data_IF_654401883022
#
_entry.id   IF_654401883022
#
_cell.length_a   1.000
_cell.length_b   1.000
_cell.length_c   1.000
_cell.angle_alpha   90.00
_cell.angle_beta   90.00
_cell.angle_gamma   90.00
#
_symmetry.space_group_name_H-M   'P 1'
#
loop_
_entity.id
_entity.type
_entity.pdbx_description
1 polymer ?
#
# COMPACT_ATOMS: atom_id res chain seq x y z
N UNK A 1 -0.98 7.89 -9.85
CA UNK A 1 -1.29 6.53 -10.49
C UNK A 1 0.16 5.72 -10.43
N UNK A 2 -0.37 4.81 -9.25
CA UNK A 2 0.71 3.44 -8.88
C UNK A 2 0.79 2.69 -10.19
N UNK A 3 2.39 2.73 -10.28
CA UNK A 3 2.95 2.33 -11.43
C UNK A 3 2.48 0.56 -11.20
N UNK A 4 1.83 0.39 -12.65
CA UNK A 4 1.23 -0.97 -12.97
C UNK A 4 0.32 -1.38 -14.02
N UNK A 5 0.38 -1.89 -15.23
CA UNK A 5 -0.27 -2.13 -16.20
C UNK A 5 -1.02 -3.37 -15.26
N UNK A 6 -1.79 -3.84 -16.00
CA UNK A 6 -3.07 -5.50 -16.11
C UNK A 6 -2.80 -6.04 -15.01
N UNK A 7 -1.13 -6.19 -14.34
CA UNK A 7 -0.92 -7.33 -13.61
C UNK A 7 -0.69 -6.84 -12.34
N UNK A 8 -0.59 -5.62 -12.01
CA UNK A 8 -0.83 -5.10 -10.73
C UNK A 8 -1.57 -5.92 -9.59
N UNK A 9 -1.63 -6.20 -8.38
CA UNK A 9 -2.73 -7.46 -7.58
C UNK A 9 -3.10 -6.04 -6.81
N UNK A 10 -3.43 -4.89 -6.63
CA UNK A 10 -4.05 -4.29 -5.33
C UNK A 10 -4.84 -3.28 -6.60
N UNK A 11 -6.12 -3.48 -6.57
CA UNK A 11 -7.22 -2.06 -7.73
C UNK A 11 -8.04 -1.36 -6.94
N UNK A 12 -7.56 -0.41 -6.57
CA UNK A 12 -8.77 0.89 -5.97
C UNK A 12 -9.53 0.81 -6.79
N UNK A 13 -11.27 0.76 -6.41
CA UNK A 13 -12.63 0.64 -7.04
C UNK A 13 -13.35 1.83 -6.48
N UNK A 14 -14.22 2.06 -7.67
CA UNK A 14 -15.29 2.62 -7.11
C UNK A 14 -16.07 1.82 -5.72
N UNK A 15 -16.23 0.74 -6.38
CA UNK A 15 -16.62 -0.47 -4.63
C UNK A 15 -15.77 -0.60 -3.60
N UNK A 16 -14.41 -0.14 -4.01
CA UNK A 16 -13.93 -0.51 -2.64
C UNK A 16 -12.55 -1.21 -3.26
N UNK A 17 -11.61 -1.70 -2.52
CA UNK A 17 -10.10 -2.44 -2.89
C UNK A 17 -10.09 -3.91 -3.55
N UNK A 18 -9.92 -4.49 -4.78
CA UNK A 18 -9.80 -5.62 -5.39
C UNK A 18 -8.98 -6.26 -5.10
N UNK A 19 -8.33 -7.30 -4.25
CA UNK A 19 -7.28 -7.86 -4.51
C UNK A 19 -6.44 -9.14 -5.09
N UNK A 20 -5.98 -9.23 -5.59
CA UNK A 20 -5.60 -10.25 -6.50
C UNK A 20 -4.54 -11.63 -6.04
N UNK A 21 -4.84 -11.79 -4.80
CA UNK A 21 -4.06 -12.64 -4.00
C UNK A 21 -3.53 -13.94 -4.44
N UNK A 22 -3.62 -13.98 -5.79
CA UNK A 22 -3.19 -15.47 -6.99
C UNK A 22 -1.51 -14.53 -7.29
N UNK A 23 -1.34 -13.50 -7.76
CA UNK A 23 -0.35 -12.27 -8.41
C UNK A 23 -0.02 -11.66 -7.24
N UNK A 24 0.66 -11.86 -5.63
CA UNK A 24 1.16 -11.77 -4.89
C UNK A 24 2.27 -12.43 -4.46
N UNK A 25 3.32 -11.43 -4.53
CA UNK A 25 4.75 -12.47 -4.26
C UNK A 25 4.81 -12.21 -2.88
N UNK A 26 5.42 -13.49 -2.38
CA UNK A 26 5.41 -13.65 -0.95
C UNK A 26 6.72 -12.90 -0.15
N UNK A 27 6.46 -11.73 0.93
CA UNK A 27 7.80 -11.05 1.01
C UNK A 27 7.44 -10.03 0.41
N UNK A 28 6.53 -9.40 -0.01
CA UNK A 28 6.86 -8.00 -1.14
C UNK A 28 5.18 -7.14 -0.52
N UNK A 29 5.41 -5.99 -0.28
CA UNK A 29 4.66 -4.85 0.10
C UNK A 29 3.94 -4.26 -1.14
N UNK A 30 2.59 -4.13 -1.04
CA UNK A 30 1.48 -4.00 -2.29
C UNK A 30 0.87 -2.61 -1.72
N UNK A 31 0.79 -2.07 -2.37
CA UNK A 31 -0.19 -0.51 -1.60
C UNK A 31 -1.12 -0.08 -2.99
N UNK A 32 -2.40 0.41 -2.54
CA UNK A 32 -3.08 1.61 -2.66
C UNK A 32 -3.45 2.81 -2.01
N UNK A 33 -4.05 4.07 -2.92
CA UNK A 33 -4.58 4.82 -1.80
C UNK A 33 -6.42 4.88 -2.58
N UNK A 34 -7.30 4.79 -1.03
CA UNK A 34 -8.15 4.65 -1.38
C UNK A 34 -8.82 5.21 -0.12
N UNK A 35 -10.60 6.34 0.12
CA UNK A 35 -10.70 6.91 0.95
C UNK A 35 -9.99 7.33 1.77
N UNK A 36 -8.58 8.51 1.30
CA UNK A 36 -8.04 9.31 1.55
C UNK A 36 -6.77 8.33 2.83
N UNK A 37 -7.05 7.25 2.52
CA UNK A 37 -5.60 6.57 2.94
C UNK A 37 -5.10 5.57 2.16
N UNK A 38 -3.32 5.50 3.15
CA UNK A 38 -2.73 4.36 2.52
C UNK A 38 -2.81 3.16 2.98
N UNK A 39 -3.70 2.16 1.94
CA UNK A 39 -3.77 0.81 2.63
C UNK A 39 -2.58 0.00 1.97
N UNK A 40 -1.32 -0.53 3.12
CA UNK A 40 -0.67 -1.81 2.35
C UNK A 40 -1.07 -2.78 2.94
N UNK A 41 -0.30 -4.01 1.81
CA UNK A 41 -0.71 -5.51 2.12
C UNK A 41 0.41 -6.32 1.47
N UNK A 42 0.26 -7.02 2.71
CA UNK A 42 1.86 -7.82 3.06
C UNK A 42 1.49 -9.30 3.01
N UNK A 43 2.21 -10.33 1.96
CA UNK A 43 1.93 -11.76 1.91
C UNK A 43 3.04 -12.27 2.59
N UNK A 44 3.00 -13.03 4.11
CA UNK A 44 3.63 -13.54 4.47
C UNK A 44 4.11 -14.88 4.07
N UNK A 45 5.23 -15.60 4.45
CA UNK A 45 5.82 -16.82 4.20
C UNK A 45 5.09 -18.06 4.51
N UNK A 46 4.31 -18.00 5.28
CA UNK A 46 2.62 -18.56 5.31
C UNK A 46 1.23 -18.46 4.79
N UNK A 47 0.86 -17.32 3.85
CA UNK A 47 0.74 -16.78 2.83
C UNK A 47 -0.25 -16.48 3.94
N UNK A 48 -0.19 -15.97 4.66
CA UNK A 48 -1.19 -15.05 5.12
C UNK A 48 -1.56 -13.32 4.63
N UNK A 49 -2.00 -13.12 4.80
CA UNK A 49 -2.56 -11.73 4.11
C UNK A 49 -2.63 -10.76 5.40
N UNK A 50 -1.72 -9.79 5.45
CA UNK A 50 -1.53 -8.64 6.46
C UNK A 50 -2.10 -7.34 5.41
N UNK A 51 -3.00 -6.39 6.42
CA UNK A 51 -3.52 -5.32 6.06
C UNK A 51 -2.81 -4.02 7.01
N UNK A 52 -2.81 -2.99 6.56
CA UNK A 52 -2.09 -1.93 6.97
C UNK A 52 -2.68 -0.54 7.20
N UNK A 53 -2.88 0.12 7.44
CA UNK A 53 -3.64 1.55 7.53
C UNK A 53 -2.56 2.93 7.69
N UNK A 54 -2.25 3.76 6.58
CA UNK A 54 -1.96 5.44 7.43
C UNK A 54 -2.94 6.49 7.19
N UNK A 55 -3.34 6.54 8.02
CA UNK A 55 -3.89 7.98 8.10
C UNK A 55 -3.48 9.20 8.38
N UNK A 56 -1.99 9.34 8.38
CA UNK A 56 -1.96 10.45 8.58
C UNK A 56 -1.95 11.04 7.37
N UNK A 57 -2.44 12.07 7.27
CA UNK A 57 -2.67 13.12 5.86
C UNK A 57 -1.89 13.92 5.50
N UNK A 58 -0.73 13.87 5.88
CA UNK A 58 0.57 14.77 5.25
C UNK A 58 1.50 13.47 4.93
N UNK A 59 1.56 12.45 5.38
CA UNK A 59 1.98 11.21 5.01
C UNK A 59 1.34 10.38 3.17
N UNK A 60 0.11 10.36 3.49
CA UNK A 60 -0.30 9.88 2.97
C UNK A 60 -0.93 10.79 1.30
N UNK A 61 -0.72 12.42 1.35
CA UNK A 61 -0.32 13.20 0.13
C UNK A 61 1.00 12.83 -0.12
N UNK A 62 1.84 12.40 0.51
CA UNK A 62 3.30 12.76 0.06
C UNK A 62 3.66 10.89 -0.43
N UNK A 63 3.11 9.89 -0.62
CA UNK A 63 3.02 9.31 -0.59
C UNK A 63 2.41 8.69 -2.24
N UNK A 64 1.29 9.70 -2.20
CA UNK A 64 0.57 10.01 -3.55
C UNK A 64 1.08 10.90 -4.28
N UNK A 65 2.05 12.08 -3.91
CA UNK A 65 2.96 12.41 -5.21
C UNK A 65 4.30 12.14 -5.31
N UNK A 66 4.93 10.89 -4.88
CA UNK A 66 6.23 10.09 -4.46
C UNK A 66 5.83 8.58 -4.59
N UNK A 67 5.03 7.88 -5.33
CA UNK A 67 4.70 6.29 -4.85
C UNK A 67 6.23 5.75 -4.73
N UNK A 68 6.96 6.17 -5.44
CA UNK A 68 8.44 5.09 -5.65
C UNK A 68 8.86 5.24 -4.71
N UNK A 69 8.17 5.79 -3.70
CA UNK A 69 9.42 6.64 -2.55
C UNK A 69 8.78 5.79 -0.98
N UNK A 70 7.77 5.09 -1.14
CA UNK A 70 6.99 4.93 -0.07
C UNK A 70 7.59 4.47 0.87
N UNK A 71 8.34 3.21 1.05
CA UNK A 71 8.89 2.41 2.04
C UNK A 71 9.98 3.41 3.15
N UNK A 72 10.74 4.79 2.42
CA UNK A 72 11.43 5.93 2.84
C UNK A 72 10.46 6.96 3.47
N UNK A 73 9.21 7.13 2.74
CA UNK A 73 8.15 8.21 3.76
C UNK A 73 7.34 6.78 4.60
N UNK A 74 7.33 6.02 4.47
CA UNK A 74 6.75 5.41 5.81
C UNK A 74 7.93 5.47 6.96
N UNK A 75 8.56 5.14 6.52
CA UNK A 75 10.01 4.73 7.73
C UNK A 75 10.39 6.42 8.76
N UNK A 76 10.02 7.19 7.83
CA UNK A 76 10.49 8.85 8.30
C UNK A 76 9.17 9.01 9.09
N UNK A 77 7.60 8.76 9.06
CA UNK A 77 6.34 9.00 10.06
C UNK A 77 6.46 7.85 10.89
N UNK A 78 6.86 6.99 10.72
CA UNK A 78 7.17 5.68 11.95
C UNK A 78 7.64 6.40 12.69
N UNK A 79 9.57 6.87 12.82
CA UNK A 79 10.14 7.35 13.16
C UNK A 79 9.74 8.53 14.14
N UNK A 80 8.70 9.54 13.48
CA UNK A 80 8.56 10.54 14.25
C UNK A 80 7.07 10.33 15.60
N UNK A 81 6.80 8.78 15.38
CA UNK A 81 6.09 8.18 16.25
C UNK A 81 5.96 8.36 17.57
N UNK A 82 7.16 7.98 18.12
CA UNK A 82 7.96 7.79 19.06
C UNK A 82 7.73 9.17 20.07
#
# INVERSE_FOLDING_TARGET
MAAGGDDYPVVAGQDGIKLKTEKMVTDQLYYCIYDNKVFLFYKDEEGLLHCYEVENPDAVREIAQNPSEIESILKRYAAQSG
#
